data_IF_041988529995
#
_entry.id   IF_041988529995
#
_cell.length_a   1.000
_cell.length_b   1.000
_cell.length_c   1.000
_cell.angle_alpha   90.00
_cell.angle_beta   90.00
_cell.angle_gamma   90.00
#
_symmetry.space_group_name_H-M   'P 1'
#
loop_
_entity.id
_entity.type
_entity.pdbx_description
1 polymer ?
#
# COMPACT_ATOMS: atom_id res chain seq x y z
N UNK A 1 16.80 25.07 -15.19
CA UNK A 1 17.11 24.27 -16.14
C UNK A 1 15.58 23.47 -15.03
N UNK A 2 14.67 23.55 -15.86
CA UNK A 2 13.51 22.06 -15.43
C UNK A 2 14.32 20.78 -15.42
N UNK A 3 13.91 20.51 -14.32
CA UNK A 3 14.10 19.02 -13.98
C UNK A 3 12.86 18.91 -14.12
N UNK A 4 12.28 17.88 -15.45
CA UNK A 4 11.15 17.71 -14.70
C UNK A 4 11.20 16.19 -14.54
N UNK A 5 10.53 15.85 -13.01
CA UNK A 5 10.32 15.01 -12.07
C UNK A 5 9.32 14.16 -12.76
N UNK A 6 8.89 13.49 -13.79
CA UNK A 6 8.49 12.43 -13.99
C UNK A 6 9.28 11.39 -13.57
N UNK A 7 8.81 11.05 -12.19
CA UNK A 7 8.72 9.70 -11.53
C UNK A 7 7.61 9.37 -12.31
N UNK A 8 8.14 8.06 -13.49
CA UNK A 8 7.11 7.23 -14.20
C UNK A 8 6.46 6.26 -13.03
N UNK A 9 7.08 5.95 -11.97
CA UNK A 9 6.90 4.78 -11.19
C UNK A 9 6.14 4.78 -9.94
N UNK A 10 6.42 6.15 -9.81
CA UNK A 10 5.34 7.26 -8.47
C UNK A 10 3.96 6.90 -8.85
N UNK A 11 3.59 7.63 -9.80
CA UNK A 11 2.13 7.10 -10.02
C UNK A 11 1.24 6.07 -10.62
N UNK A 12 2.54 5.25 -11.09
CA UNK A 12 1.90 3.84 -11.30
C UNK A 12 1.56 2.87 -10.37
N UNK A 13 2.36 2.92 -9.64
CA UNK A 13 2.26 2.19 -8.28
C UNK A 13 1.26 2.72 -7.01
N UNK A 14 0.84 4.09 -7.23
CA UNK A 14 -0.72 4.65 -6.70
C UNK A 14 -1.75 4.73 -7.25
N UNK A 15 -1.84 4.46 -8.60
CA UNK A 15 -2.56 3.84 -9.12
C UNK A 15 -3.06 2.74 -8.92
N UNK A 16 -1.93 1.33 -8.67
CA UNK A 16 -2.33 0.33 -8.67
C UNK A 16 -2.98 -0.07 -7.37
N UNK A 17 -2.34 0.62 -5.61
CA UNK A 17 -2.69 0.80 -4.88
C UNK A 17 -4.41 1.58 -5.07
N UNK A 18 -4.57 2.43 -6.32
CA UNK A 18 -5.80 2.87 -5.93
C UNK A 18 -7.13 1.78 -6.31
N UNK A 19 -6.26 0.50 -7.18
CA UNK A 19 -7.38 -0.78 -7.39
C UNK A 19 -7.46 -1.44 -6.59
N UNK A 20 -7.08 -1.30 -5.27
CA UNK A 20 -7.11 -2.11 -3.99
C UNK A 20 -8.44 -1.99 -2.85
N UNK A 21 -9.27 -2.51 -3.11
CA UNK A 21 -10.51 -1.95 -2.56
C UNK A 21 -10.47 -1.77 -0.75
N UNK A 22 -9.78 -0.66 -0.37
CA UNK A 22 -9.28 -0.54 1.15
C UNK A 22 -10.50 -0.95 1.70
N UNK A 23 -11.48 -0.54 1.48
CA UNK A 23 -12.86 -1.07 2.27
C UNK A 23 -12.87 -2.57 2.74
N UNK A 24 -12.89 -3.43 1.95
CA UNK A 24 -12.41 -5.12 2.13
C UNK A 24 -11.18 -5.62 2.92
N UNK A 25 -9.98 -5.02 2.52
CA UNK A 25 -9.38 -5.00 3.63
C UNK A 25 -9.30 -4.52 4.94
N UNK A 26 -10.19 -2.92 5.13
CA UNK A 26 -10.19 -2.82 6.60
C UNK A 26 -11.12 -3.96 7.18
N UNK A 27 -12.17 -3.79 6.35
CA UNK A 27 -13.13 -5.38 6.97
C UNK A 27 -12.94 -6.76 7.54
N UNK A 28 -11.19 -6.83 6.40
CA UNK A 28 -10.62 -8.11 6.66
C UNK A 28 -9.98 -7.96 8.12
N UNK A 29 -9.12 -7.07 7.98
CA UNK A 29 -8.49 -6.55 9.42
C UNK A 29 -9.21 -6.45 10.75
N UNK A 30 -10.28 -5.75 10.52
CA UNK A 30 -10.99 -5.89 11.89
C UNK A 30 -11.93 -7.04 12.33
N UNK A 31 -12.08 -8.45 11.00
CA UNK A 31 -12.26 -9.57 11.63
C UNK A 31 -11.42 -9.96 12.46
N UNK A 32 -10.10 -10.21 11.17
CA UNK A 32 -9.13 -10.89 11.79
C UNK A 32 -7.92 -10.24 13.70
N UNK A 33 -8.65 -9.45 13.75
CA UNK A 33 -8.10 -7.97 14.51
C UNK A 33 -6.25 -8.08 13.91
N UNK A 34 -5.96 -8.10 13.11
CA UNK A 34 -4.17 -8.36 12.43
C UNK A 34 -3.91 -7.06 13.25
N UNK A 35 -4.06 -5.57 13.14
CA UNK A 35 -3.74 -4.81 13.68
C UNK A 35 -3.30 -4.57 15.24
N UNK A 36 -4.51 -4.83 15.86
CA UNK A 36 -4.23 -5.22 17.58
C UNK A 36 -3.38 -5.18 18.27
N UNK A 37 -2.28 -5.89 17.68
CA UNK A 37 -0.89 -6.10 18.22
C UNK A 37 0.70 -5.06 17.42
N UNK A 38 -0.15 -4.79 16.24
CA UNK A 38 0.89 -3.49 15.58
C UNK A 38 0.97 -2.24 15.89
N UNK A 39 1.98 -1.83 16.31
CA UNK A 39 1.98 -0.43 16.88
C UNK A 39 1.93 0.83 16.01
N UNK A 40 3.30 -0.02 15.22
CA UNK A 40 3.54 1.22 13.21
C UNK A 40 3.25 0.87 12.69
N UNK A 41 3.40 -0.22 12.27
CA UNK A 41 3.46 -1.47 11.12
C UNK A 41 1.71 -1.76 10.60
N UNK A 42 1.25 -1.31 9.86
CA UNK A 42 0.23 -1.42 10.05
C UNK A 42 -0.49 -3.13 8.49
N UNK A 43 -1.04 -3.48 8.74
CA UNK A 43 -1.52 -4.89 7.45
C UNK A 43 -1.64 -4.34 6.23
N UNK A 44 -1.94 -3.24 5.86
CA UNK A 44 -2.05 -2.06 4.57
C UNK A 44 -0.34 -1.73 4.40
N UNK A 45 0.37 -1.22 5.56
CA UNK A 45 1.76 -1.19 5.07
C UNK A 45 2.40 -2.39 4.91
N UNK A 46 2.20 -2.92 5.64
CA UNK A 46 2.64 -4.58 5.22
C UNK A 46 2.49 -5.13 4.00
N UNK A 47 1.27 -5.05 3.36
CA UNK A 47 0.89 -5.50 2.51
C UNK A 47 1.31 -4.27 0.92
N UNK A 48 1.67 -3.12 0.97
CA UNK A 48 2.48 -2.08 0.55
C UNK A 48 3.52 -2.82 -0.19
N UNK A 49 4.29 -2.43 1.40
CA UNK A 49 5.56 -3.36 1.28
C UNK A 49 6.21 -4.59 0.37
N UNK A 50 5.48 -5.86 0.66
CA UNK A 50 5.27 -6.89 -0.18
C UNK A 50 4.61 -6.60 -1.99
N UNK A 51 4.31 -5.97 -2.29
CA UNK A 51 3.84 -5.72 -3.92
C UNK A 51 5.10 -4.92 -3.47
N UNK A 52 5.07 -3.65 -3.02
CA UNK A 52 6.56 -3.33 -3.72
C UNK A 52 8.09 -3.99 -3.42
N UNK A 53 8.15 -4.93 -3.19
CA UNK A 53 9.44 -5.76 -3.33
C UNK A 53 9.29 -6.84 -4.07
N UNK A 54 7.73 -7.45 -4.83
CA UNK A 54 7.07 -7.98 -5.73
C UNK A 54 8.16 -7.39 -6.91
N UNK A 55 7.62 -6.06 -7.22
CA UNK A 55 7.59 -5.12 -8.32
C UNK A 55 8.72 -4.81 -8.56
N UNK A 56 10.10 -4.80 -7.82
CA UNK A 56 11.21 -4.07 -7.66
C UNK A 56 12.26 -4.95 -8.35
#
# INVERSE_FOLDING_TARGET
MSKSTIFFGQPIFSQMIGLLNINKIDKQIKRHRSDHYCKRFTTFQHLITILYGVTS
#
